data_IF_388995976502
#
_entry.id   IF_388995976502
#
_cell.length_a   1.000
_cell.length_b   1.000
_cell.length_c   1.000
_cell.angle_alpha   90.00
_cell.angle_beta   90.00
_cell.angle_gamma   90.00
#
_symmetry.space_group_name_H-M   'P 1'
#
loop_
_entity.id
_entity.type
_entity.pdbx_description
1 polymer ?
#
# COMPACT_ATOMS: atom_id res chain seq x y z
N UNK A 1 -15.01 -10.50 -46.69
CA UNK A 1 -14.59 -10.31 -45.45
C UNK A 1 -13.59 -11.65 -44.92
N UNK A 2 -13.72 -12.70 -44.98
CA UNK A 2 -13.03 -13.50 -44.56
C UNK A 2 -11.37 -14.19 -45.54
N UNK A 3 -12.31 -14.08 -46.86
CA UNK A 3 -11.45 -14.25 -47.69
C UNK A 3 -10.54 -13.23 -48.56
N UNK A 4 -10.93 -12.12 -48.56
CA UNK A 4 -9.80 -10.86 -48.49
C UNK A 4 -8.75 -10.84 -47.07
N UNK A 5 -9.18 -10.76 -46.25
CA UNK A 5 -8.06 -11.24 -45.43
C UNK A 5 -7.10 -12.28 -45.26
N UNK A 6 -7.24 -13.20 -46.24
CA UNK A 6 -6.75 -14.35 -46.19
C UNK A 6 -5.32 -14.03 -47.50
N UNK A 7 -5.60 -13.19 -48.82
CA UNK A 7 -4.63 -13.04 -49.77
C UNK A 7 -4.05 -11.72 -48.96
N UNK A 8 -4.45 -10.50 -48.44
CA UNK A 8 -3.65 -9.78 -47.81
C UNK A 8 -2.60 -10.17 -46.73
N UNK A 9 -2.85 -11.47 -46.39
CA UNK A 9 -2.11 -11.87 -45.30
C UNK A 9 -1.03 -12.75 -45.97
N UNK A 10 -1.70 -13.30 -47.03
CA UNK A 10 -0.82 -14.30 -47.61
C UNK A 10 0.48 -13.48 -48.68
N UNK A 11 0.10 -12.35 -49.04
CA UNK A 11 0.93 -11.37 -49.85
C UNK A 11 1.88 -10.45 -48.81
N UNK A 12 1.49 -10.31 -48.17
CA UNK A 12 2.40 -10.05 -46.43
C UNK A 12 3.53 -10.65 -46.43
N UNK A 13 2.98 -12.05 -46.06
CA UNK A 13 4.08 -13.04 -45.73
C UNK A 13 5.27 -13.45 -46.69
N UNK A 14 4.81 -13.14 -47.90
CA UNK A 14 5.19 -13.57 -48.84
C UNK A 14 6.59 -11.68 -49.50
N UNK A 15 6.07 -10.55 -48.92
CA UNK A 15 7.26 -9.58 -49.23
C UNK A 15 7.71 -9.56 -47.71
N UNK A 16 7.23 -9.87 -46.61
CA UNK A 16 8.04 -10.24 -45.48
C UNK A 16 8.85 -11.53 -45.31
N UNK A 17 9.03 -12.05 -46.19
CA UNK A 17 9.68 -14.00 -46.15
C UNK A 17 11.28 -13.28 -46.06
N UNK A 18 11.94 -11.98 -46.50
CA UNK A 18 13.33 -11.95 -46.33
C UNK A 18 13.47 -11.13 -45.15
N UNK A 19 12.60 -10.21 -44.38
CA UNK A 19 12.63 -9.35 -43.03
C UNK A 19 12.44 -10.09 -41.80
N UNK A 20 13.69 -10.41 -41.11
CA UNK A 20 13.81 -11.20 -39.93
C UNK A 20 13.25 -10.11 -39.16
N UNK A 21 12.16 -9.96 -38.64
CA UNK A 21 12.26 -9.66 -37.10
C UNK A 21 12.38 -10.21 -35.55
N UNK A 22 13.76 -9.40 -35.36
CA UNK A 22 14.82 -9.90 -34.25
C UNK A 22 14.36 -9.28 -33.22
N UNK A 23 13.09 -8.28 -32.88
CA UNK A 23 12.54 -7.68 -31.69
C UNK A 23 11.22 -7.68 -31.11
N UNK A 24 10.86 -8.98 -32.14
CA UNK A 24 9.13 -9.01 -31.83
C UNK A 24 8.98 -8.94 -30.70
N UNK A 25 9.05 -9.79 -30.05
CA UNK A 25 9.22 -10.45 -28.57
C UNK A 25 9.50 -9.08 -27.67
N UNK A 26 10.27 -8.00 -27.89
CA UNK A 26 10.52 -6.30 -27.34
C UNK A 26 9.32 -5.81 -27.38
N UNK A 27 8.99 -5.49 -28.48
CA UNK A 27 8.01 -4.57 -29.40
C UNK A 27 6.57 -4.76 -28.87
N UNK A 28 6.37 -6.72 -28.52
CA UNK A 28 5.20 -7.00 -27.77
C UNK A 28 5.59 -6.80 -26.59
N UNK A 29 6.18 -6.63 -25.83
CA UNK A 29 6.35 -6.69 -23.96
C UNK A 29 5.99 -4.95 -24.38
N UNK A 30 6.66 -4.36 -24.97
CA UNK A 30 6.39 -2.81 -24.90
C UNK A 30 5.03 -1.95 -25.27
N UNK A 31 4.20 -2.93 -26.16
CA UNK A 31 2.68 -2.58 -26.82
C UNK A 31 2.18 -2.98 -26.11
N UNK A 32 2.07 -4.19 -25.52
CA UNK A 32 0.82 -5.26 -24.62
C UNK A 32 1.49 -5.60 -24.10
N UNK A 33 1.45 -5.36 -22.46
CA UNK A 33 2.13 -6.15 -21.36
C UNK A 33 1.02 -6.82 -21.19
N UNK A 34 1.04 -8.00 -20.93
CA UNK A 34 0.76 -9.58 -20.43
C UNK A 34 0.49 -9.47 -19.27
N UNK A 35 0.72 -8.62 -18.68
CA UNK A 35 0.34 -9.18 -16.43
C UNK A 35 0.04 -7.92 -15.99
N UNK A 36 -0.72 -7.88 -15.45
CA UNK A 36 -0.85 -6.30 -14.31
C UNK A 36 0.09 -5.89 -13.33
N UNK A 37 1.18 -7.13 -13.01
CA UNK A 37 2.61 -6.45 -12.27
C UNK A 37 3.23 -5.88 -13.66
N UNK A 38 3.47 -6.07 -14.62
CA UNK A 38 4.11 -5.58 -15.95
C UNK A 38 3.36 -4.12 -15.68
N UNK A 39 1.95 -3.79 -15.96
CA UNK A 39 1.71 -2.64 -16.25
C UNK A 39 1.78 -1.80 -15.18
N UNK A 40 1.83 -2.37 -13.77
CA UNK A 40 2.32 -1.47 -12.50
C UNK A 40 3.71 -1.08 -12.72
N UNK A 41 4.59 -1.92 -13.25
CA UNK A 41 5.69 -1.54 -12.86
C UNK A 41 5.77 -0.23 -14.45
N UNK A 42 5.46 -0.47 -15.23
CA UNK A 42 5.18 0.48 -16.73
C UNK A 42 5.05 1.63 -16.39
N UNK A 43 3.73 1.93 -15.79
CA UNK A 43 3.10 3.00 -14.33
C UNK A 43 4.49 3.96 -13.95
N UNK A 44 4.72 2.86 -13.32
CA UNK A 44 5.89 3.25 -12.25
C UNK A 44 6.92 3.30 -13.05
N UNK A 45 7.15 3.45 -14.42
CA UNK A 45 7.73 3.70 -15.96
C UNK A 45 9.49 4.37 -15.39
N UNK A 46 10.84 4.77 -15.07
CA UNK A 46 11.76 4.75 -15.06
C UNK A 46 12.23 6.22 -14.88
N UNK A 47 10.93 7.31 -15.49
CA UNK A 47 11.49 8.24 -14.99
C UNK A 47 10.98 8.80 -13.89
N UNK A 48 10.22 8.19 -13.16
CA UNK A 48 9.87 8.85 -11.69
C UNK A 48 11.37 8.67 -10.60
N UNK A 49 11.80 8.74 -10.33
CA UNK A 49 13.02 8.84 -9.43
C UNK A 49 12.50 9.16 -7.95
N UNK A 50 11.69 7.82 -7.65
CA UNK A 50 10.44 8.30 -6.25
C UNK A 50 11.99 8.03 -4.97
N UNK A 51 12.22 9.49 -4.70
CA UNK A 51 12.81 9.53 -3.51
C UNK A 51 12.73 9.13 -2.45
N UNK A 52 13.23 8.04 -1.88
CA UNK A 52 12.36 6.75 -0.97
C UNK A 52 12.72 7.22 0.14
N UNK A 53 13.92 8.11 0.77
CA UNK A 53 13.96 8.65 2.15
C UNK A 53 12.96 9.55 2.74
N UNK A 54 12.06 10.53 1.36
CA UNK A 54 11.02 11.64 2.51
C UNK A 54 9.93 10.83 2.33
N UNK A 55 9.90 10.04 1.42
CA UNK A 55 8.68 8.81 1.99
C UNK A 55 8.61 8.16 2.45
N UNK A 56 9.79 7.83 3.07
CA UNK A 56 9.89 6.99 4.26
C UNK A 56 9.24 7.91 5.84
N UNK A 57 10.10 8.30 5.45
CA UNK A 57 10.04 9.99 7.01
C UNK A 57 8.80 10.00 6.89
N UNK A 58 8.06 10.48 5.95
CA UNK A 58 6.25 10.92 6.10
C UNK A 58 5.42 9.65 6.09
N UNK A 59 6.13 8.68 5.79
CA UNK A 59 5.21 7.50 6.20
C UNK A 59 5.19 7.05 7.70
N UNK A 60 6.54 7.10 7.88
CA UNK A 60 6.75 6.86 9.41
C UNK A 60 6.58 7.94 10.51
N UNK A 61 6.32 8.89 10.04
CA UNK A 61 5.38 10.29 11.07
C UNK A 61 4.04 9.64 11.11
N UNK A 62 3.56 9.71 9.66
CA UNK A 62 1.99 9.03 10.11
C UNK A 62 1.68 8.18 10.85
N UNK A 63 2.46 6.96 10.46
CA UNK A 63 2.07 5.86 11.34
C UNK A 63 2.55 6.14 12.88
N UNK A 64 3.58 6.54 13.01
CA UNK A 64 3.96 7.07 14.65
C UNK A 64 2.55 7.82 15.55
N UNK A 65 2.09 8.85 14.66
CA UNK A 65 0.70 9.78 15.25
C UNK A 65 -0.15 9.19 14.98
N UNK A 66 -0.63 7.88 14.67
CA UNK A 66 -1.64 7.47 14.43
C UNK A 66 -1.62 6.21 15.16
N UNK A 67 -0.07 5.42 15.79
CA UNK A 67 -0.12 4.52 16.43
C UNK A 67 0.49 4.87 17.67
N UNK A 68 1.36 5.61 18.07
CA UNK A 68 1.42 6.14 19.39
C UNK A 68 0.23 6.09 20.51
N UNK A 69 -1.08 6.78 20.05
CA UNK A 69 -1.70 6.91 21.09
C UNK A 69 -2.50 5.57 21.57
N UNK A 70 -2.74 4.79 20.84
CA UNK A 70 -3.09 3.23 20.79
C UNK A 70 -1.99 2.33 21.77
N UNK A 71 -0.77 2.29 21.30
CA UNK A 71 0.05 2.05 22.16
C UNK A 71 0.70 2.86 23.14
N UNK A 72 0.55 3.95 24.14
CA UNK A 72 0.74 4.75 24.89
C UNK A 72 -0.78 4.85 25.02
N UNK A 73 -1.47 4.00 25.61
CA UNK A 73 -3.13 3.96 26.25
C UNK A 73 -2.29 3.81 27.81
N UNK A 74 -1.89 4.68 28.66
CA UNK A 74 -1.72 4.73 29.70
C UNK A 74 -3.06 5.11 30.23
N UNK A 75 -3.52 4.25 31.49
CA UNK A 75 -4.84 3.94 31.75
C UNK A 75 -5.27 5.72 32.60
N UNK A 76 -6.14 5.68 31.49
CA UNK A 76 -6.72 7.21 31.95
C UNK A 76 -6.53 8.01 33.17
N UNK A 77 -5.96 8.44 33.32
CA UNK A 77 -5.68 9.28 35.08
C UNK A 77 -6.81 9.73 34.80
N UNK A 78 -8.22 8.96 35.57
CA UNK A 78 -9.53 9.84 35.96
C UNK A 78 -8.41 10.35 37.54
N UNK A 79 -8.97 12.00 37.64
CA UNK A 79 -8.53 12.38 39.06
C UNK A 79 -8.84 11.54 39.71
N UNK A 80 -7.68 10.80 40.57
CA UNK A 80 -7.85 10.31 41.96
C UNK A 80 -7.91 10.77 42.95
N UNK A 81 -9.27 11.06 43.48
CA UNK A 81 -10.57 11.58 44.62
C UNK A 81 -9.98 10.95 45.85
N UNK A 82 -9.62 11.87 46.84
CA UNK A 82 -9.44 11.08 48.33
C UNK A 82 -10.59 11.71 48.99
N UNK A 83 -11.74 10.62 49.69
CA UNK A 83 -12.56 10.20 49.89
C UNK A 83 -12.40 10.26 51.59
N UNK A 84 -12.98 10.60 52.86
CA UNK A 84 -12.99 10.16 54.04
C UNK A 84 -13.96 9.08 54.15
N UNK A 85 -14.02 7.76 54.87
CA UNK A 85 -14.82 6.87 55.23
C UNK A 85 -14.04 6.30 56.64
N UNK A 86 -15.52 6.06 57.37
CA UNK A 86 -14.77 5.85 58.73
C UNK A 86 -13.87 6.69 59.29
N UNK A 87 -13.62 7.55 59.29
CA UNK A 87 -12.44 8.84 59.66
C UNK A 87 -11.18 8.64 59.29
N UNK A 88 -11.08 7.52 58.17
CA UNK A 88 -9.38 7.58 57.55
C UNK A 88 -10.10 8.30 55.68
N UNK A 89 -8.61 7.77 55.22
CA UNK A 89 -8.38 8.25 53.80
C UNK A 89 -8.72 8.08 53.21
N UNK A 90 -9.26 7.66 52.03
CA UNK A 90 -8.75 6.55 51.12
C UNK A 90 -9.03 7.05 49.42
N UNK A 91 -8.28 6.29 48.17
CA UNK A 91 -8.63 7.24 47.25
C UNK A 91 -9.93 5.87 46.71
N UNK A 92 -10.69 7.08 45.87
CA UNK A 92 -11.60 6.67 45.44
C UNK A 92 -12.33 5.12 44.41
N UNK A 93 -11.06 5.14 43.76
CA UNK A 93 -11.08 4.06 42.92
C UNK A 93 -10.83 2.62 43.69
N UNK A 94 -9.79 2.64 44.57
CA UNK A 94 -9.63 1.76 45.25
C UNK A 94 -10.67 1.11 46.44
N UNK A 95 -11.43 2.05 46.79
CA UNK A 95 -12.60 2.39 48.00
C UNK A 95 -14.08 1.40 46.70
N UNK A 96 -14.16 1.97 45.51
CA UNK A 96 -15.40 1.06 44.97
C UNK A 96 -14.54 0.06 44.72
N UNK A 97 -13.78 -0.44 44.07
CA UNK A 97 -12.87 -1.69 43.80
C UNK A 97 -13.49 -2.73 44.65
N UNK A 98 -12.88 -2.61 45.89
CA UNK A 98 -12.76 -2.95 46.99
C UNK A 98 -14.37 -3.77 47.60
N UNK A 99 -15.52 -2.48 47.43
CA UNK A 99 -16.49 -2.44 47.57
C UNK A 99 -17.98 -3.03 46.89
N UNK A 100 -17.07 -3.41 45.19
CA UNK A 100 -17.99 -3.82 44.39
C UNK A 100 -17.77 -5.71 44.25
N UNK A 101 -16.93 -5.71 45.42
CA UNK A 101 -16.50 -7.75 45.69
C UNK A 101 -16.99 -8.02 46.46
#
# INVERSE_FOLDING_TARGET
MQSEKKLVKQKLDTELAHVSFSSSAEVLQRTHPRKLSEKIRHWLNKEITVPLVPIGVTAAIFLSVSLLPALLEDETEQPRQLIQVGGNFYWSDLYEEVSKK
#
